data_IF_629327569756
#
_entry.id   IF_629327569756
#
_cell.length_a   1.000
_cell.length_b   1.000
_cell.length_c   1.000
_cell.angle_alpha   90.00
_cell.angle_beta   90.00
_cell.angle_gamma   90.00
#
_symmetry.space_group_name_H-M   'P 1'
#
loop_
_entity.id
_entity.type
_entity.pdbx_description
1 polymer ?
#
# COMPACT_ATOMS: atom_id res chain seq x y z
N UNK A 1 -0.67 0.83 6.43
CA UNK A 1 -0.42 0.52 7.85
C UNK A 1 -1.68 1.46 8.94
N UNK A 2 -1.65 0.64 9.90
CA UNK A 2 -2.63 1.50 11.25
C UNK A 2 -2.29 2.92 11.07
N UNK A 3 -3.05 3.74 11.50
CA UNK A 3 -3.24 5.04 11.64
C UNK A 3 -2.92 4.61 13.35
N UNK A 4 -2.53 5.68 13.46
CA UNK A 4 -1.35 5.59 15.29
C UNK A 4 -2.86 5.71 16.21
N UNK A 5 -3.67 6.49 15.76
CA UNK A 5 -5.47 6.02 16.37
C UNK A 5 -5.62 4.59 16.30
N UNK A 6 -5.97 4.34 14.73
CA UNK A 6 -6.53 2.40 14.97
C UNK A 6 -6.17 1.78 15.88
N UNK A 7 -4.98 2.11 16.38
CA UNK A 7 -3.79 0.89 16.88
C UNK A 7 -4.16 1.16 18.70
N UNK A 8 -4.21 2.71 18.61
CA UNK A 8 -4.85 2.68 19.91
C UNK A 8 -6.18 2.12 20.51
N UNK A 9 -7.05 2.35 19.75
CA UNK A 9 -8.52 1.93 19.87
C UNK A 9 -8.49 0.33 20.01
N UNK A 10 -7.81 -0.45 19.11
CA UNK A 10 -7.60 -2.10 18.80
C UNK A 10 -7.32 -2.52 20.53
N UNK A 11 -6.24 -1.73 21.02
CA UNK A 11 -5.61 -2.46 22.45
C UNK A 11 -6.60 -1.83 23.73
N UNK A 12 -7.43 -0.83 23.38
CA UNK A 12 -8.67 0.49 24.33
C UNK A 12 -9.66 -1.20 24.50
N UNK A 13 -9.70 -1.42 23.32
CA UNK A 13 -11.26 -2.19 23.05
C UNK A 13 -10.85 -3.46 23.38
N UNK A 14 -9.62 -4.40 23.48
CA UNK A 14 -9.25 -5.56 23.92
C UNK A 14 -8.67 -5.30 25.27
N UNK A 15 -8.34 -4.52 25.85
CA UNK A 15 -8.56 -4.24 27.25
C UNK A 15 -9.71 -3.93 28.38
N UNK A 16 -10.81 -3.52 27.31
CA UNK A 16 -11.73 -3.05 28.35
C UNK A 16 -13.58 -4.32 28.42
N UNK A 17 -13.34 -4.26 29.17
CA UNK A 17 -14.37 -5.55 29.57
C UNK A 17 -15.30 -5.30 28.66
N UNK A 18 -15.94 -6.44 28.07
CA UNK A 18 -17.23 -6.24 27.08
C UNK A 18 -17.00 -6.79 25.76
N UNK A 19 -16.21 -5.57 24.95
CA UNK A 19 -15.45 -4.79 24.11
C UNK A 19 -14.53 -6.15 23.47
N UNK A 20 -13.89 -6.37 24.58
CA UNK A 20 -12.79 -7.28 24.71
C UNK A 20 -12.87 -8.53 23.93
N UNK A 21 -14.41 -9.29 24.14
CA UNK A 21 -14.81 -10.40 23.80
C UNK A 21 -14.68 -10.52 21.97
N UNK A 22 -14.78 -9.71 21.48
CA UNK A 22 -14.56 -9.13 19.80
C UNK A 22 -13.62 -8.88 18.58
N UNK A 23 -12.77 -8.00 19.83
CA UNK A 23 -11.67 -7.01 18.97
C UNK A 23 -10.85 -7.99 20.16
N UNK A 24 -9.41 -8.82 19.05
CA UNK A 24 -8.51 -9.97 19.56
C UNK A 24 -7.30 -8.18 19.56
N UNK A 25 -6.32 -8.09 20.39
CA UNK A 25 -5.41 -7.39 20.49
C UNK A 25 -4.24 -7.65 19.78
N UNK A 26 -3.91 -9.09 19.38
CA UNK A 26 -2.63 -9.42 18.75
C UNK A 26 -2.57 -8.76 17.37
N UNK A 27 -2.99 -8.30 16.68
CA UNK A 27 -2.85 -7.64 15.13
C UNK A 27 -2.22 -6.35 15.33
N UNK A 28 -3.02 -5.78 16.23
CA UNK A 28 -2.74 -4.24 16.38
C UNK A 28 -1.14 -4.06 17.32
N UNK A 29 -1.17 -5.00 18.37
CA UNK A 29 0.55 -5.47 19.29
C UNK A 29 1.61 -5.48 18.27
N UNK A 30 1.08 -7.08 16.57
CA UNK A 30 2.02 -6.98 15.81
C UNK A 30 2.18 -5.97 14.76
N UNK A 31 1.47 -5.00 14.81
CA UNK A 31 1.13 -3.92 13.93
C UNK A 31 2.23 -2.57 14.49
N UNK A 32 2.64 -2.31 15.92
CA UNK A 32 3.35 -1.73 16.92
C UNK A 32 4.56 -2.10 15.97
N UNK A 33 4.75 -3.37 16.32
CA UNK A 33 6.00 -4.11 16.43
C UNK A 33 6.58 -3.75 15.19
N UNK A 34 6.05 -3.74 14.05
CA UNK A 34 6.44 -3.55 13.04
C UNK A 34 6.81 -2.00 12.68
N UNK A 35 5.60 -1.35 13.39
CA UNK A 35 5.90 0.09 12.75
C UNK A 35 7.35 0.74 13.93
N UNK A 36 7.44 -0.27 14.84
CA UNK A 36 8.73 0.24 15.73
C UNK A 36 10.24 -0.46 14.92
N UNK A 37 10.10 -1.41 13.46
CA UNK A 37 11.11 -1.63 13.00
C UNK A 37 11.70 -0.58 11.79
N UNK A 38 10.43 0.01 11.46
CA UNK A 38 10.66 1.55 10.46
C UNK A 38 10.75 2.71 11.48
N UNK A 39 10.97 2.70 12.50
CA UNK A 39 11.62 3.94 13.14
C UNK A 39 10.19 4.07 13.58
N UNK A 40 9.13 4.99 13.44
CA UNK A 40 7.90 4.99 14.02
C UNK A 40 7.77 4.25 15.47
N UNK A 41 8.20 5.41 16.24
CA UNK A 41 7.44 4.97 18.06
C UNK A 41 6.68 5.03 18.74
N UNK A 42 5.82 6.05 17.95
CA UNK A 42 4.42 6.10 18.13
C UNK A 42 3.57 5.04 17.91
N UNK A 43 3.47 4.25 17.07
CA UNK A 43 2.43 3.26 16.81
C UNK A 43 2.75 2.33 18.30
N UNK A 44 3.53 1.67 19.14
CA UNK A 44 4.27 1.51 20.34
C UNK A 44 3.47 2.10 21.91
N UNK A 45 3.85 3.61 21.76
CA UNK A 45 3.13 4.23 22.58
C UNK A 45 1.75 4.49 22.37
N UNK A 46 1.14 4.11 21.57
CA UNK A 46 -0.51 4.50 21.06
C UNK A 46 -1.05 3.02 21.74
N UNK A 47 -0.47 1.82 21.38
CA UNK A 47 -0.86 0.74 22.10
C UNK A 47 -0.91 0.61 23.13
N UNK A 48 0.37 0.85 24.08
CA UNK A 48 0.32 0.66 25.39
C UNK A 48 -0.69 1.73 25.93
N UNK A 49 -0.83 2.85 25.70
CA UNK A 49 -1.82 3.96 26.12
C UNK A 49 -3.40 3.39 26.14
N UNK A 50 -3.40 2.76 24.95
CA UNK A 50 -5.02 2.08 24.60
C UNK A 50 -5.02 1.13 25.62
N UNK A 51 -3.93 0.05 25.51
CA UNK A 51 -4.14 -1.01 26.77
C UNK A 51 -4.49 -0.63 28.15
N UNK A 52 -3.00 0.73 28.59
CA UNK A 52 -3.38 1.21 29.97
C UNK A 52 -4.54 1.49 30.40
N UNK A 53 -5.10 2.41 29.16
CA UNK A 53 -6.33 2.99 29.59
C UNK A 53 -7.69 2.02 29.43
N UNK A 54 -8.05 1.05 29.24
CA UNK A 54 -8.64 0.09 29.15
C UNK A 54 -8.60 -0.90 30.10
N UNK A 55 -7.72 -1.20 30.77
CA UNK A 55 -7.21 -2.01 32.23
C UNK A 55 -8.00 -0.72 33.15
N UNK A 56 -7.11 0.36 33.08
CA UNK A 56 -8.25 1.19 34.03
C UNK A 56 -9.30 1.17 34.25
N UNK A 57 -10.30 1.59 33.05
CA UNK A 57 -11.38 1.68 33.31
C UNK A 57 -12.46 -0.05 33.18
N UNK A 58 -11.73 -0.90 32.86
CA UNK A 58 -11.90 -1.98 33.13
C UNK A 58 -11.76 -2.59 34.76
N UNK A 59 -11.02 -1.76 35.35
CA UNK A 59 -11.23 -2.11 36.94
C UNK A 59 -11.86 -1.21 37.89
N UNK A 60 -11.95 0.08 37.07
CA UNK A 60 -12.98 1.38 37.59
C UNK A 60 -14.52 0.47 37.51
N UNK A 61 -14.79 0.05 36.49
CA UNK A 61 -16.15 -1.03 36.33
C UNK A 61 -16.28 -1.99 36.63
N UNK A 62 -15.79 -2.78 37.36
CA UNK A 62 -15.16 -4.09 38.37
C UNK A 62 -15.89 -3.13 39.98
N UNK A 63 -14.63 -2.17 40.28
CA UNK A 63 -14.92 -1.51 41.62
C UNK A 63 -16.05 -1.05 42.03
N UNK A 64 -16.92 -0.50 40.84
CA UNK A 64 -18.01 0.32 40.74
C UNK A 64 -19.43 -0.04 41.03
N UNK A 65 -19.57 -1.17 39.64
CA UNK A 65 -20.49 -2.12 39.45
C UNK A 65 -20.48 -3.55 39.92
N UNK A 66 -19.38 -4.17 40.62
CA UNK A 66 -18.90 -5.23 41.29
C UNK A 66 -19.76 -6.66 40.86
N UNK A 67 -20.42 -7.35 41.60
CA UNK A 67 -21.22 -8.42 41.02
C UNK A 67 -22.37 -8.47 40.60
N UNK A 68 -23.14 -7.27 40.49
CA UNK A 68 -24.48 -6.92 38.85
C UNK A 68 -23.89 -7.41 37.94
N UNK A 69 -22.90 -6.85 37.59
CA UNK A 69 -21.61 -6.31 36.11
C UNK A 69 -21.26 -7.67 36.10
N UNK A 70 -20.86 -8.23 36.85
CA UNK A 70 -20.47 -9.87 36.43
C UNK A 70 -21.64 -10.52 36.19
N UNK A 71 -22.39 -10.56 36.67
CA UNK A 71 -23.20 -11.36 36.70
C UNK A 71 -24.27 -11.17 35.45
N UNK A 72 -24.73 -9.89 35.12
CA UNK A 72 -25.25 -9.66 33.79
C UNK A 72 -24.32 -9.85 32.21
N UNK A 73 -22.48 -9.83 32.12
CA UNK A 73 -21.84 -10.37 31.56
C UNK A 73 -21.89 -11.94 31.39
N UNK A 74 -21.91 -13.23 32.26
CA UNK A 74 -22.15 -14.20 32.63
C UNK A 74 -23.34 -14.59 32.17
N UNK A 75 -24.54 -13.61 32.25
CA UNK A 75 -25.28 -13.96 31.24
C UNK A 75 -25.59 -13.61 30.03
N UNK A 76 -25.24 -12.83 29.41
CA UNK A 76 -24.99 -12.22 28.12
C UNK A 76 -23.67 -13.42 27.32
N UNK A 77 -22.65 -13.60 27.91
CA UNK A 77 -21.77 -14.57 27.32
C UNK A 77 -21.41 -15.44 28.37
N UNK A 78 -22.33 -16.99 28.06
CA UNK A 78 -21.58 -17.91 29.30
C UNK A 78 -20.35 -18.15 29.05
N UNK A 79 -19.82 -18.24 27.87
CA UNK A 79 -18.11 -18.85 28.02
C UNK A 79 -17.03 -18.02 29.48
N UNK A 80 -17.69 -17.18 29.45
CA UNK A 80 -16.79 -15.97 30.35
C UNK A 80 -16.96 -16.72 31.56
N UNK A 81 -17.99 -17.36 32.23
CA UNK A 81 -17.80 -18.11 33.66
C UNK A 81 -16.83 -18.86 33.62
N UNK A 82 -15.86 -19.42 32.90
CA UNK A 82 -14.25 -20.27 32.93
C UNK A 82 -13.12 -19.22 33.34
N UNK A 83 -13.59 -18.37 32.53
CA UNK A 83 -12.86 -17.62 33.10
C UNK A 83 -12.65 -16.57 33.90
N UNK A 84 -13.88 -16.36 34.29
CA UNK A 84 -14.00 -15.84 35.90
C UNK A 84 -13.70 -17.14 37.04
N UNK A 85 -14.15 -18.14 37.06
CA UNK A 85 -13.62 -19.04 38.07
C UNK A 85 -12.22 -19.56 38.08
N UNK A 86 -11.69 -19.23 36.36
CA UNK A 86 -9.86 -19.54 37.04
C UNK A 86 -9.55 -18.14 37.46
N UNK A 87 -9.93 -17.18 36.91
CA UNK A 87 -8.88 -16.06 37.63
C UNK A 87 -9.16 -15.78 39.21
N UNK A 88 -10.56 -15.67 39.65
CA UNK A 88 -10.63 -16.16 41.31
C UNK A 88 -9.66 -17.01 41.51
N UNK A 89 -9.55 -18.05 41.52
CA UNK A 89 -8.85 -19.32 41.84
C UNK A 89 -7.24 -18.91 42.01
N UNK A 90 -6.76 -18.57 40.41
CA UNK A 90 -5.43 -17.59 40.70
C UNK A 90 -5.05 -16.33 40.84
N UNK A 91 -6.54 -15.64 41.37
CA UNK A 91 -5.74 -14.39 42.31
C UNK A 91 -5.91 -14.62 43.84
N UNK A 92 -6.67 -15.96 44.06
CA UNK A 92 -6.77 -16.09 45.83
C UNK A 92 -5.20 -17.00 45.84
N UNK A 93 -4.60 -17.73 44.97
CA UNK A 93 -3.37 -18.79 44.89
C UNK A 93 -2.25 -17.51 45.24
N UNK A 94 -1.82 -17.02 44.06
CA UNK A 94 -1.13 -16.65 43.26
C UNK A 94 -1.34 -14.52 43.93
N UNK A 95 -1.92 -14.31 44.49
CA UNK A 95 -2.03 -12.81 44.48
C UNK A 95 -1.69 -11.91 43.87
N UNK A 96 -0.68 -11.21 44.08
CA UNK A 96 0.27 -9.80 43.37
C UNK A 96 0.27 -10.58 41.53
N UNK A 97 1.00 -11.88 41.96
CA UNK A 97 1.71 -12.53 40.58
C UNK A 97 0.73 -12.79 39.74
N UNK A 98 -0.59 -13.27 39.91
CA UNK A 98 -1.82 -13.17 39.62
C UNK A 98 -2.18 -12.06 38.25
N UNK A 99 -1.87 -10.87 38.82
CA UNK A 99 -2.23 -9.49 38.31
C UNK A 99 -1.25 -9.19 37.13
N UNK A 100 0.35 -9.69 37.66
CA UNK A 100 1.38 -9.31 36.93
C UNK A 100 1.16 -9.88 35.58
N UNK A 101 1.34 -10.82 36.01
CA UNK A 101 1.49 -12.61 34.57
C UNK A 101 -0.19 -13.17 33.72
N UNK A 102 -1.24 -12.12 34.40
CA UNK A 102 -2.49 -12.26 33.93
C UNK A 102 -2.58 -12.22 32.25
N UNK A 103 -2.04 -11.32 31.84
CA UNK A 103 -1.94 -10.91 30.03
C UNK A 103 -1.12 -11.94 29.27
N UNK A 104 -0.59 -13.03 29.98
CA UNK A 104 0.10 -13.88 29.48
C UNK A 104 -0.70 -15.39 29.55
N UNK A 105 -2.29 -15.45 30.50
CA UNK A 105 -2.77 -16.66 30.71
C UNK A 105 -3.88 -16.92 29.47
N UNK A 106 -3.83 -15.93 28.61
CA UNK A 106 -5.06 -16.31 27.43
C UNK A 106 -6.30 -15.75 28.30
N UNK A 107 -7.34 -16.25 27.98
CA UNK A 107 -8.77 -15.99 28.73
C UNK A 107 -9.11 -15.51 29.54
N UNK A 108 -8.13 -15.81 31.07
CA UNK A 108 -8.16 -15.30 32.19
C UNK A 108 -7.30 -13.81 31.71
N UNK A 109 -6.85 -13.28 30.87
CA UNK A 109 -6.10 -12.04 30.86
C UNK A 109 -7.47 -10.91 30.68
N UNK A 110 -8.40 -11.47 29.71
CA UNK A 110 -9.83 -10.51 29.82
C UNK A 110 -10.45 -10.15 30.67
N UNK A 111 -10.39 -10.89 32.15
CA UNK A 111 -11.21 -10.31 33.09
C UNK A 111 -10.80 -10.19 34.31
N UNK A 112 -9.42 -10.12 34.28
CA UNK A 112 -8.28 -9.91 35.68
C UNK A 112 -8.90 -8.21 36.14
N UNK A 113 -8.83 -7.14 35.05
CA UNK A 113 -8.46 -5.91 35.68
C UNK A 113 -10.01 -5.70 36.49
N UNK A 114 -11.20 -5.91 35.73
CA UNK A 114 -12.70 -6.42 36.25
C UNK A 114 -12.89 -6.74 37.71
N UNK A 115 -11.86 -7.95 37.76
CA UNK A 115 -12.06 -9.05 38.64
C UNK A 115 -11.24 -8.16 39.83
N UNK A 116 -9.98 -7.71 39.68
CA UNK A 116 -9.18 -6.66 40.56
C UNK A 116 -10.06 -5.32 41.29
N UNK A 117 -11.01 -4.88 39.98
CA UNK A 117 -11.97 -4.05 40.79
C UNK A 117 -12.89 -4.44 41.74
N UNK A 118 -13.68 -5.42 41.69
CA UNK A 118 -14.66 -6.50 42.48
C UNK A 118 -14.07 -6.94 43.27
N UNK A 119 -12.93 -7.22 43.95
CA UNK A 119 -11.78 -7.47 44.64
C UNK A 119 -11.46 -6.40 45.51
N UNK A 120 -12.05 -4.69 45.25
CA UNK A 120 -11.24 -4.02 45.85
C UNK A 120 -9.47 -4.06 46.26
N UNK A 121 -9.20 -4.28 44.96
CA UNK A 121 -7.76 -4.10 45.42
C UNK A 121 -7.41 -2.83 45.35
N UNK A 122 -6.32 -2.12 45.69
CA UNK A 122 -5.82 -0.42 46.05
C UNK A 122 -5.54 -0.34 44.78
N UNK A 123 -6.29 0.85 43.83
CA UNK A 123 -5.86 1.31 42.57
C UNK A 123 -4.42 1.82 42.42
N UNK A 124 -3.56 2.06 42.92
CA UNK A 124 -2.25 2.21 43.14
C UNK A 124 -1.07 0.35 42.83
N UNK A 125 -1.33 -0.29 43.91
CA UNK A 125 -1.18 -1.83 43.33
C UNK A 125 -1.91 -2.09 42.14
N UNK A 126 -3.01 -2.33 41.51
CA UNK A 126 -3.31 -2.13 40.63
C UNK A 126 -2.71 -1.65 39.35
N UNK A 127 -2.73 -1.00 38.94
CA UNK A 127 -1.96 -0.05 38.39
C UNK A 127 -0.63 0.02 37.91
N UNK A 128 0.40 -0.04 39.12
CA UNK A 128 1.73 -1.11 39.03
C UNK A 128 1.99 -2.22 38.14
N UNK A 129 1.14 -3.40 39.40
CA UNK A 129 1.21 -4.59 38.54
C UNK A 129 0.75 -4.75 36.97
N UNK A 130 -0.77 -4.19 37.11
CA UNK A 130 -0.89 -4.59 35.67
C UNK A 130 -0.09 -3.33 34.64
N UNK A 131 0.37 -2.55 34.98
CA UNK A 131 1.28 -2.54 33.99
C UNK A 131 2.76 -2.59 33.43
N UNK A 132 3.06 -3.07 34.58
CA UNK A 132 4.21 -4.77 34.58
C UNK A 132 3.91 -6.07 33.72
N UNK A 133 2.61 -5.93 33.42
CA UNK A 133 1.71 -7.30 33.12
C UNK A 133 1.37 -6.79 31.45
N UNK A 134 1.02 -5.75 31.26
CA UNK A 134 0.85 -5.19 30.08
C UNK A 134 2.08 -4.54 29.55
N UNK A 135 3.26 -4.29 29.99
CA UNK A 135 4.65 -4.52 29.45
C UNK A 135 5.10 -6.01 28.56
N UNK A 136 4.71 -7.06 29.51
CA UNK A 136 5.18 -8.14 29.69
C UNK A 136 4.19 -8.54 28.18
N UNK A 137 3.30 -8.54 28.28
CA UNK A 137 2.11 -9.23 27.84
C UNK A 137 1.98 -8.84 26.12
N UNK A 138 2.13 -7.22 26.16
CA UNK A 138 1.96 -6.65 25.27
C UNK A 138 3.27 -6.36 24.15
N UNK A 139 4.43 -6.24 25.15
CA UNK A 139 6.00 -6.36 24.73
C UNK A 139 6.41 -7.49 24.04
N UNK A 140 6.19 -8.64 24.59
CA UNK A 140 6.44 -9.99 23.15
C UNK A 140 5.76 -9.92 21.86
N UNK A 141 4.30 -9.10 21.99
CA UNK A 141 3.78 -9.32 20.45
C UNK A 141 4.60 -7.97 19.90
N UNK A 142 4.72 -7.06 20.31
CA UNK A 142 5.77 -6.02 19.39
C UNK A 142 7.13 -6.57 19.19
N UNK A 143 7.21 -7.20 20.00
CA UNK A 143 8.71 -7.66 19.54
C UNK A 143 8.97 -9.03 18.88
N UNK A 144 7.77 -9.61 19.02
CA UNK A 144 7.59 -10.40 17.53
C UNK A 144 6.90 -10.07 15.96
N UNK A 145 6.19 -8.71 16.29
CA UNK A 145 6.30 -8.03 15.10
C UNK A 145 7.48 -7.56 14.99
N UNK A 146 8.11 -6.96 15.30
CA UNK A 146 9.36 -6.50 15.04
C UNK A 146 10.75 -7.43 14.06
N UNK A 147 10.38 -8.69 14.74
CA UNK A 147 11.42 -9.55 14.74
C UNK A 147 10.76 -10.23 12.73
N UNK A 148 9.20 -10.01 13.11
CA UNK A 148 8.62 -10.10 11.28
C UNK A 148 8.81 -9.57 10.60
N UNK A 149 9.43 -7.82 10.98
CA UNK A 149 9.29 -7.23 10.08
C UNK A 149 10.69 -7.02 9.45
N UNK A 150 12.20 -7.27 10.49
CA UNK A 150 12.86 -7.47 9.92
C UNK A 150 13.37 -8.60 9.56
N UNK A 151 12.57 -10.10 9.67
CA UNK A 151 12.65 -11.22 8.55
C UNK A 151 12.14 -11.13 7.14
N UNK A 152 11.12 -10.16 7.01
CA UNK A 152 10.22 -9.67 5.61
C UNK A 152 11.74 -9.35 4.85
N UNK A 153 12.84 -8.52 5.50
CA UNK A 153 13.84 -7.48 4.41
C UNK A 153 14.59 -9.17 3.99
N UNK A 154 14.30 -10.10 4.49
CA UNK A 154 15.61 -11.02 4.28
C UNK A 154 14.61 -12.36 2.83
N UNK A 155 13.61 -11.97 2.56
CA UNK A 155 12.66 -13.25 1.97
C UNK A 155 12.26 -11.97 0.95
N UNK A 156 12.29 -11.76 -0.08
CA UNK A 156 11.64 -11.09 -0.89
C UNK A 156 10.20 -11.48 -1.21
N UNK A 157 10.16 -12.55 -1.45
CA UNK A 157 8.71 -13.16 -1.44
C UNK A 157 7.68 -12.27 -0.81
N UNK A 158 7.94 -12.86 0.69
CA UNK A 158 7.49 -12.11 1.83
C UNK A 158 7.07 -10.55 1.87
N UNK A 159 8.19 -9.87 1.46
CA UNK A 159 7.99 -8.13 1.16
C UNK A 159 6.59 -8.35 -0.38
N UNK A 160 6.77 -8.49 -1.78
CA UNK A 160 6.25 -8.91 -2.33
C UNK A 160 4.50 -8.88 -1.92
N UNK A 161 4.38 -10.57 -1.32
CA UNK A 161 3.25 -10.71 -1.04
C UNK A 161 2.54 -9.33 -0.13
N UNK A 162 3.14 -8.85 0.85
CA UNK A 162 2.59 -8.08 1.79
C UNK A 162 2.23 -6.30 1.42
N UNK A 163 2.63 -6.30 -0.18
CA UNK A 163 2.74 -5.31 -0.95
C UNK A 163 1.47 -5.48 -1.68
N UNK A 164 1.31 -6.33 -2.43
CA UNK A 164 0.06 -7.25 -2.73
C UNK A 164 -1.09 -7.09 -1.90
N UNK A 165 -0.95 -7.36 -0.30
CA UNK A 165 -2.00 -7.27 0.64
C UNK A 165 -2.76 -5.65 0.75
N UNK A 166 -1.13 -4.92 0.81
CA UNK A 166 -1.69 -3.47 0.66
C UNK A 166 -2.37 -2.56 0.08
N UNK A 167 -1.60 -2.94 -1.36
CA UNK A 167 -2.55 -2.35 -2.29
C UNK A 167 -4.12 -2.88 -2.86
N UNK A 168 -4.56 -4.26 -2.10
CA UNK A 168 -5.48 -4.62 -2.26
C UNK A 168 -6.98 -4.45 -1.21
N UNK A 169 -6.03 -4.06 -0.34
CA UNK A 169 -6.84 -3.66 1.41
C UNK A 169 -8.18 -3.19 1.41
N UNK A 170 -8.68 -2.08 -0.12
CA UNK A 170 -9.55 -1.73 -0.35
C UNK A 170 -10.79 -2.83 -0.60
N UNK A 171 -10.42 -3.45 -2.21
CA UNK A 171 -10.93 -4.56 -2.77
C UNK A 171 -11.46 -5.46 -1.94
N UNK A 172 -10.43 -6.27 -0.79
CA UNK A 172 -10.48 -7.20 0.44
C UNK A 172 -11.56 -6.86 1.22
N UNK A 173 -11.71 -5.55 1.52
CA UNK A 173 -12.29 -4.92 2.78
C UNK A 173 -13.71 -5.24 2.04
N UNK A 174 -14.05 -4.54 0.58
CA UNK A 174 -15.35 -4.51 0.02
C UNK A 174 -16.06 -6.14 0.11
N UNK A 175 -15.23 -7.11 -0.64
CA UNK A 175 -15.33 -8.27 -0.57
C UNK A 175 -16.14 -9.06 0.87
N UNK A 176 -15.29 -9.19 1.82
CA UNK A 176 -15.69 -9.05 3.32
C UNK A 176 -16.90 -8.53 3.76
N UNK A 177 -17.02 -7.76 3.67
CA UNK A 177 -18.21 -6.67 3.98
C UNK A 177 -19.48 -7.22 2.92
N UNK A 178 -18.93 -7.67 1.51
CA UNK A 178 -19.98 -8.63 1.05
C UNK A 178 -20.25 -9.76 1.33
N UNK A 179 -19.38 -10.57 1.77
CA UNK A 179 -19.45 -12.17 2.56
C UNK A 179 -20.43 -11.26 3.92
N UNK A 180 -19.98 -10.72 4.37
CA UNK A 180 -20.78 -10.65 5.70
C UNK A 180 -21.82 -10.55 5.34
N UNK A 181 -22.57 -9.28 4.60
CA UNK A 181 -24.20 -9.13 4.27
C UNK A 181 -24.48 -10.19 3.25
N UNK A 182 -24.18 -11.09 2.45
CA UNK A 182 -24.22 -12.56 2.23
C UNK A 182 -24.65 -13.34 3.26
N UNK A 183 -23.78 -13.61 4.42
CA UNK A 183 -23.59 -14.34 5.36
C UNK A 183 -25.18 -13.51 6.35
N UNK A 184 -25.37 -12.39 6.60
CA UNK A 184 -26.44 -12.28 7.83
C UNK A 184 -27.71 -12.46 6.76
N UNK A 185 -28.09 -11.97 5.40
CA UNK A 185 -29.11 -11.90 4.54
C UNK A 185 -29.37 -13.76 4.50
N UNK A 186 -28.53 -14.28 4.53
CA UNK A 186 -28.72 -15.89 4.77
C UNK A 186 -29.79 -16.21 6.05
N UNK A 187 -28.79 -15.78 6.98
CA UNK A 187 -29.28 -15.69 8.22
C UNK A 187 -30.72 -15.16 8.82
N UNK A 188 -30.76 -14.28 8.03
CA UNK A 188 -32.24 -13.79 8.14
C UNK A 188 -33.16 -13.70 6.91
N UNK A 189 -33.03 -14.92 6.04
CA UNK A 189 -33.84 -15.26 5.18
C UNK A 189 -33.90 -14.00 4.16
N UNK A 190 -33.43 -13.22 3.74
CA UNK A 190 -33.78 -12.45 2.66
C UNK A 190 -34.40 -12.75 1.37
N UNK A 191 -35.70 -12.39 1.08
CA UNK A 191 -35.53 -12.57 -0.07
C UNK A 191 -35.11 -11.61 -1.10
N UNK A 192 -34.82 -12.35 -2.28
CA UNK A 192 -33.86 -12.03 -3.54
C UNK A 192 -32.36 -11.23 -2.84
N UNK A 193 -31.83 -12.62 -2.14
CA UNK A 193 -30.22 -12.69 -1.66
C UNK A 193 -29.35 -12.30 -2.36
N UNK A 194 -29.47 -12.62 -3.75
CA UNK A 194 -27.98 -13.20 -4.76
C UNK A 194 -28.10 -11.80 -5.22
N UNK A 195 -28.95 -11.08 -5.78
CA UNK A 195 -29.30 -9.62 -6.66
C UNK A 195 -29.01 -8.51 -5.44
N UNK A 196 -29.17 -8.78 -4.17
CA UNK A 196 -29.18 -7.43 -3.08
C UNK A 196 -27.15 -7.58 -3.16
N UNK A 197 -26.64 -8.67 -2.76
CA UNK A 197 -25.55 -9.26 -2.62
C UNK A 197 -24.41 -9.10 -3.78
N UNK A 198 -24.88 -9.34 -5.15
CA UNK A 198 -24.41 -8.66 -6.00
C UNK A 198 -24.45 -7.35 -6.40
N UNK A 199 -25.52 -6.52 -6.24
CA UNK A 199 -25.67 -5.11 -6.33
C UNK A 199 -24.75 -4.61 -5.09
N UNK A 200 -24.93 -4.52 -4.05
CA UNK A 200 -23.82 -4.48 -2.68
C UNK A 200 -22.41 -4.48 -3.43
N UNK A 201 -21.98 -5.63 -4.04
CA UNK A 201 -20.42 -6.24 -4.54
C UNK A 201 -19.87 -5.07 -5.69
N UNK A 202 -20.62 -4.95 -6.42
CA UNK A 202 -20.91 -3.96 -7.65
C UNK A 202 -20.34 -2.50 -6.89
N UNK A 203 -21.72 -2.37 -6.35
CA UNK A 203 -21.34 -0.79 -5.53
C UNK A 203 -19.93 -0.56 -4.95
N UNK A 204 -20.03 -1.23 -4.45
CA UNK A 204 -18.73 -1.43 -3.37
C UNK A 204 -17.39 -1.46 -4.14
N UNK A 205 -17.43 -2.06 -4.99
CA UNK A 205 -15.86 -2.18 -6.06
C UNK A 205 -16.07 -1.40 -6.73
N UNK A 206 -17.42 -0.69 -7.64
CA UNK A 206 -17.17 0.71 -8.06
C UNK A 206 -16.36 1.97 -7.14
N UNK A 207 -16.61 1.86 -5.82
CA UNK A 207 -16.54 2.72 -4.44
C UNK A 207 -14.84 2.68 -4.60
N UNK A 208 -14.40 1.66 -4.61
CA UNK A 208 -13.05 1.52 -4.49
C UNK A 208 -12.39 1.63 -5.53
N UNK A 209 -13.01 1.21 -6.94
CA UNK A 209 -12.52 2.12 -8.15
C UNK A 209 -12.21 3.34 -8.23
N UNK A 210 -13.20 4.07 -7.82
CA UNK A 210 -13.57 5.30 -7.74
C UNK A 210 -12.92 6.50 -6.76
N UNK A 211 -12.75 5.82 -5.27
CA UNK A 211 -11.69 6.30 -4.46
C UNK A 211 -9.75 5.93 -4.78
N UNK A 212 -9.54 5.51 -5.13
CA UNK A 212 -8.50 4.85 -6.16
C UNK A 212 -7.84 5.78 -6.98
N UNK A 213 -8.75 6.36 -7.55
CA UNK A 213 -8.45 7.22 -8.79
C UNK A 213 -8.89 8.82 -8.37
N UNK A 214 -9.56 8.77 -7.85
CA UNK A 214 -10.05 10.56 -7.51
C UNK A 214 -9.53 10.71 -5.76
N UNK A 215 -9.01 9.92 -4.94
CA UNK A 215 -9.42 10.32 -3.32
C UNK A 215 -7.65 9.95 -2.97
N UNK A 216 -6.86 9.08 -3.51
CA UNK A 216 -5.92 8.42 -3.15
C UNK A 216 -4.22 8.55 -4.06
N UNK A 217 -4.91 8.79 -5.35
CA UNK A 217 -3.99 9.08 -6.27
C UNK A 217 -3.10 9.98 -6.03
N UNK A 218 -3.04 10.99 -5.45
CA UNK A 218 -1.80 12.03 -5.17
C UNK A 218 -1.18 12.58 -4.34
N UNK A 219 -1.50 10.96 -3.62
CA UNK A 219 -0.89 11.03 -1.94
C UNK A 219 0.55 10.87 -1.85
N UNK A 220 1.53 11.02 -2.96
CA UNK A 220 2.92 10.55 -3.28
C UNK A 220 4.02 12.00 -2.62
N UNK A 221 4.88 11.40 -2.01
CA UNK A 221 5.74 12.43 -1.88
C UNK A 221 6.75 12.74 -3.15
N UNK A 222 6.85 13.57 -3.51
CA UNK A 222 8.12 14.11 -4.60
C UNK A 222 9.44 13.79 -4.04
N UNK A 223 10.09 12.71 -4.29
CA UNK A 223 11.74 12.62 -4.07
C UNK A 223 12.61 12.43 -5.40
N UNK A 224 13.33 13.91 -5.45
CA UNK A 224 14.33 13.23 -6.66
C UNK A 224 15.78 13.18 -6.48
N UNK A 225 15.70 11.60 -7.39
CA UNK A 225 17.23 11.24 -6.38
C UNK A 225 18.12 11.88 -7.18
N UNK A 226 19.10 12.38 -5.96
CA UNK A 226 20.03 13.04 -6.42
C UNK A 226 21.58 11.96 -6.51
N UNK A 227 21.34 10.62 -6.17
CA UNK A 227 22.03 9.95 -6.89
C UNK A 227 22.93 9.26 -8.09
N UNK A 228 23.79 9.55 -8.22
CA UNK A 228 24.96 9.28 -9.64
C UNK A 228 24.53 7.96 -9.83
N UNK A 229 23.64 7.28 -11.01
CA UNK A 229 23.94 6.36 -12.03
C UNK A 229 24.60 6.38 -12.98
N UNK A 230 24.23 5.06 -13.34
CA UNK A 230 25.27 4.85 -15.04
C UNK A 230 23.39 3.85 -15.74
N UNK A 231 23.70 3.52 -16.77
CA UNK A 231 23.01 2.41 -17.59
C UNK A 231 22.24 1.11 -17.50
N UNK A 232 24.01 1.07 -16.98
CA UNK A 232 24.35 -0.20 -16.10
C UNK A 232 23.43 -0.65 -15.00
N UNK A 233 23.17 0.22 -13.99
CA UNK A 233 22.20 0.21 -12.67
C UNK A 233 21.30 0.21 -12.77
N UNK A 234 20.67 0.92 -14.26
CA UNK A 234 19.08 0.81 -14.07
C UNK A 234 18.23 -0.07 -13.64
N UNK A 235 17.09 -0.72 -13.24
CA UNK A 235 15.70 -1.18 -13.94
C UNK A 235 15.38 -0.71 -15.13
N UNK A 236 14.72 -1.98 -16.02
CA UNK A 236 14.42 -1.40 -17.24
C UNK A 236 12.82 -2.08 -17.40
N UNK A 237 12.11 -2.29 -16.28
CA UNK A 237 11.01 -2.38 -16.06
C UNK A 237 10.41 -1.73 -15.55
N UNK A 238 8.86 -1.73 -15.26
CA UNK A 238 7.80 -0.65 -14.76
C UNK A 238 6.65 -1.23 -14.83
N UNK A 239 6.20 -0.95 -13.79
CA UNK A 239 4.78 -1.91 -13.21
C UNK A 239 3.60 -1.10 -13.11
N UNK A 240 2.47 -1.56 -13.31
CA UNK A 240 0.91 -0.72 -13.23
C UNK A 240 0.57 -1.12 -11.55
N UNK A 241 1.31 -0.94 -10.45
CA UNK A 241 1.65 -1.31 -9.22
C UNK A 241 2.96 -1.35 -8.63
N UNK A 242 2.74 -1.37 -6.75
CA UNK A 242 4.20 -1.25 -6.43
C UNK A 242 4.29 -2.86 -6.19
N UNK A 243 3.34 -4.26 -6.27
CA UNK A 243 3.66 -5.47 -6.29
C UNK A 243 4.34 -5.98 -7.29
N UNK A 244 5.20 -6.92 -7.61
CA UNK A 244 5.83 -7.55 -8.61
C UNK A 244 4.94 -8.77 -9.24
N UNK A 245 3.60 -8.75 -9.09
CA UNK A 245 2.39 -9.80 -9.52
C UNK A 245 1.88 -8.94 -11.02
N UNK A 246 2.33 -7.85 -11.23
CA UNK A 246 1.35 -6.87 -12.36
C UNK A 246 2.64 -7.73 -13.36
N UNK A 247 2.02 -7.92 -14.32
CA UNK A 247 2.64 -7.57 -15.99
C UNK A 247 3.91 -6.24 -15.98
N UNK A 248 5.11 -6.61 -16.26
CA UNK A 248 5.94 -5.27 -15.98
C UNK A 248 5.71 -5.08 -18.04
N UNK A 249 6.64 -3.26 -17.60
CA UNK A 249 6.16 -2.87 -19.36
C UNK A 249 7.66 -2.43 -19.36
N UNK A 250 8.07 -2.32 -20.36
CA UNK A 250 9.69 -2.65 -20.50
C UNK A 250 10.31 -0.88 -20.70
N UNK A 251 10.67 -0.35 -19.89
CA UNK A 251 11.57 0.50 -20.09
C UNK A 251 13.05 0.62 -21.32
N UNK A 252 12.43 1.30 -22.65
CA UNK A 252 13.37 1.47 -23.36
C UNK A 252 13.65 2.28 -24.31
N UNK A 253 13.55 3.52 -23.39
CA UNK A 253 14.62 4.99 -23.51
C UNK A 253 15.10 5.39 -22.37
N UNK A 254 16.43 6.26 -22.90
CA UNK A 254 16.78 6.93 -22.23
C UNK A 254 16.99 8.55 -22.50
N UNK A 255 17.13 9.59 -21.70
CA UNK A 255 17.54 10.91 -21.80
C UNK A 255 18.37 11.27 -21.23
N UNK A 256 19.25 11.73 -21.39
CA UNK A 256 20.32 12.60 -21.03
C UNK A 256 20.55 14.39 -21.05
N UNK A 257 20.01 14.98 -20.09
CA UNK A 257 19.75 16.44 -20.08
C UNK A 257 19.01 16.63 -18.98
N UNK A 258 18.36 18.39 -19.01
CA UNK A 258 17.83 18.73 -18.01
C UNK A 258 16.24 18.09 -17.66
N UNK A 259 15.72 18.28 -18.81
CA UNK A 259 14.50 17.45 -18.92
C UNK A 259 14.25 16.98 -20.36
N UNK A 260 12.99 15.80 -20.83
CA UNK A 260 12.86 15.64 -21.99
C UNK A 260 11.26 16.46 -22.15
N UNK A 261 10.71 16.70 -21.49
CA UNK A 261 9.84 17.36 -22.09
C UNK A 261 10.20 18.64 -23.08
N UNK A 262 11.09 19.48 -23.52
CA UNK A 262 11.36 20.22 -24.78
C UNK A 262 11.56 19.29 -25.41
N UNK A 263 12.21 18.21 -25.79
CA UNK A 263 11.95 17.48 -26.96
C UNK A 263 10.59 16.99 -27.14
N UNK A 264 9.88 16.15 -26.15
CA UNK A 264 8.60 15.67 -26.24
C UNK A 264 7.82 17.09 -27.11
N UNK A 265 7.87 18.09 -26.46
CA UNK A 265 6.67 19.57 -26.59
C UNK A 265 7.53 19.43 -28.35
N UNK A 266 8.65 19.61 -28.67
CA UNK A 266 9.08 20.05 -30.35
C UNK A 266 8.64 19.11 -31.37
N UNK A 267 9.05 17.14 -30.58
CA UNK A 267 8.13 16.73 -31.81
C UNK A 267 6.31 16.27 -31.61
N UNK A 268 5.74 17.46 -31.12
CA UNK A 268 4.35 17.28 -31.44
C UNK A 268 3.75 16.45 -30.24
N UNK A 269 4.44 15.82 -29.21
CA UNK A 269 3.73 15.19 -28.15
C UNK A 269 3.19 16.01 -27.29
N UNK A 270 2.01 15.83 -26.90
CA UNK A 270 0.83 16.44 -25.83
C UNK A 270 1.00 15.71 -24.31
N UNK A 271 1.34 16.34 -23.21
CA UNK A 271 1.82 16.52 -21.63
C UNK A 271 0.24 15.87 -21.43
N UNK A 272 -0.14 14.81 -21.23
CA UNK A 272 -1.36 14.43 -20.18
C UNK A 272 -1.27 14.47 -18.54
N UNK A 273 -2.11 14.86 -18.35
CA UNK A 273 -2.31 14.77 -16.64
C UNK A 273 -2.59 12.82 -16.37
N UNK A 274 -1.97 13.58 -14.85
CA UNK A 274 -1.96 11.81 -14.49
C UNK A 274 -2.45 11.85 -13.15
N UNK A 275 -3.17 10.80 -12.48
CA UNK A 275 -3.75 11.02 -11.44
C UNK A 275 -2.98 10.49 -10.18
N UNK A 276 -1.58 10.40 -10.11
CA UNK A 276 -0.63 10.91 -9.23
C UNK A 276 -0.28 12.38 -9.05
N UNK A 277 0.02 12.65 -10.10
CA UNK A 277 0.56 14.13 -10.36
C UNK A 277 -0.33 15.50 -10.30
N UNK A 278 -1.87 15.11 -10.54
CA UNK A 278 -3.00 15.85 -10.86
C UNK A 278 -3.59 15.60 -10.10
N UNK A 279 -4.31 16.90 -9.09
CA UNK A 279 -5.64 16.80 -8.49
C UNK A 279 -6.72 16.89 -9.45
N UNK A 280 -7.28 15.51 -9.98
CA UNK A 280 -8.33 15.48 -11.02
C UNK A 280 -9.53 15.45 -10.44
N UNK A 281 -10.35 15.91 -10.14
CA UNK A 281 -12.04 15.72 -10.17
C UNK A 281 -12.88 14.88 -11.23
N UNK A 282 -13.82 14.12 -11.09
CA UNK A 282 -14.33 13.72 -11.86
C UNK A 282 -14.85 14.65 -13.47
N UNK A 283 -15.29 15.93 -12.85
CA UNK A 283 -15.79 16.71 -13.76
C UNK A 283 -14.52 17.35 -14.64
N UNK A 284 -13.10 17.18 -14.28
CA UNK A 284 -12.10 17.55 -14.79
C UNK A 284 -11.36 16.34 -15.75
N UNK A 285 -12.00 14.95 -15.25
CA UNK A 285 -11.77 13.98 -16.29
C UNK A 285 -12.60 13.87 -17.21
N UNK A 286 -13.57 14.16 -17.40
CA UNK A 286 -14.64 14.53 -18.40
C UNK A 286 -14.30 15.24 -19.17
N UNK A 287 -13.65 16.21 -18.67
CA UNK A 287 -13.12 17.27 -19.47
C UNK A 287 -12.02 16.67 -20.40
N UNK A 288 -11.29 16.25 -20.19
CA UNK A 288 -10.19 15.92 -20.63
C UNK A 288 -10.41 14.41 -21.40
N UNK A 289 -11.48 13.64 -21.54
CA UNK A 289 -11.86 12.97 -22.12
C UNK A 289 -12.88 13.66 -23.45
N UNK A 290 -13.05 14.38 -23.41
CA UNK A 290 -13.96 15.33 -24.33
C UNK A 290 -13.01 16.36 -24.91
N UNK A 291 -11.97 16.53 -24.76
CA UNK A 291 -10.54 17.13 -24.94
C UNK A 291 -9.59 16.45 -25.82
N UNK A 292 -9.54 14.47 -25.91
CA UNK A 292 -9.05 14.06 -26.13
C UNK A 292 -8.14 13.88 -25.22
N UNK A 293 -7.33 14.48 -24.38
CA UNK A 293 -6.56 14.32 -23.67
C UNK A 293 -6.43 13.39 -21.84
N UNK A 294 -7.07 12.38 -22.53
CA UNK A 294 -7.23 11.42 -21.01
C UNK A 294 -6.24 11.46 -19.90
N UNK A 295 -6.30 11.73 -18.28
CA UNK A 295 -5.66 11.60 -17.91
C UNK A 295 -5.01 9.87 -17.93
N UNK A 296 -3.76 9.79 -17.75
CA UNK A 296 -2.95 8.46 -17.72
C UNK A 296 -2.95 7.91 -16.35
N UNK A 297 -3.08 6.60 -16.66
CA UNK A 297 -2.74 5.95 -15.12
C UNK A 297 -1.38 5.51 -14.91
N UNK A 298 -1.37 5.43 -13.17
CA UNK A 298 0.36 5.35 -13.38
C UNK A 298 0.85 3.96 -13.51
N UNK A 299 2.34 4.07 -13.88
CA UNK A 299 3.12 3.31 -14.09
C UNK A 299 4.42 3.82 -13.01
N UNK A 300 4.81 2.88 -12.11
CA UNK A 300 6.03 2.87 -11.28
C UNK A 300 7.14 1.92 -11.45
N UNK A 301 8.28 2.90 -11.34
CA UNK A 301 9.47 2.68 -11.82
C UNK A 301 10.25 2.81 -10.48
N UNK A 302 10.82 1.39 -10.40
CA UNK A 302 11.37 1.43 -8.58
C UNK A 302 10.77 2.25 -7.14
N UNK A 303 9.38 1.89 -7.52
CA UNK A 303 7.95 1.97 -6.35
C UNK A 303 7.69 3.48 -6.73
N UNK A 304 8.59 4.10 -7.42
CA UNK A 304 7.87 5.87 -7.47
C UNK A 304 6.58 5.87 -9.01
N UNK A 305 6.19 6.76 -8.85
CA UNK A 305 4.94 6.65 -10.48
C UNK A 305 5.75 7.81 -11.25
N UNK A 306 4.81 7.56 -12.04
CA UNK A 306 6.21 8.89 -13.33
C UNK A 306 6.38 9.94 -12.61
N UNK A 307 6.79 11.06 -13.43
CA UNK A 307 7.07 12.61 -13.19
C UNK A 307 6.30 13.39 -14.54
N UNK A 308 6.08 12.18 -15.46
CA UNK A 308 5.31 13.24 -16.81
C UNK A 308 5.19 12.03 -17.77
N UNK A 309 4.19 12.49 -18.52
CA UNK A 309 3.34 11.36 -19.23
C UNK A 309 3.17 12.18 -20.89
N UNK A 310 2.95 11.83 -21.87
CA UNK A 310 3.15 12.03 -22.55
C UNK A 310 1.97 10.94 -24.02
N UNK A 311 1.62 12.03 -24.58
CA UNK A 311 0.82 11.02 -26.20
C UNK A 311 0.89 11.97 -27.70
N UNK A 312 0.75 11.23 -28.44
CA UNK A 312 0.61 11.53 -29.73
C UNK A 312 -0.96 12.39 -29.92
N UNK A 313 -1.20 13.32 -30.23
CA UNK A 313 -2.45 13.73 -31.03
C UNK A 313 -3.02 12.29 -31.59
N UNK A 314 -4.40 11.78 -30.98
CA UNK A 314 -5.19 10.75 -31.89
C UNK A 314 -6.51 10.33 -31.55
N UNK A 315 -6.51 8.96 -31.32
CA UNK A 315 -7.53 7.79 -30.74
C UNK A 315 -7.40 7.80 -29.33
N UNK A 316 -8.47 7.92 -28.77
CA UNK A 316 -8.56 7.80 -27.39
C UNK A 316 -8.33 6.02 -27.18
N UNK A 317 -8.75 5.36 -28.18
CA UNK A 317 -7.96 3.40 -28.08
C UNK A 317 -6.55 3.68 -28.31
N UNK A 318 -6.34 4.51 -29.37
CA UNK A 318 -5.14 3.36 -30.31
C UNK A 318 -4.01 4.97 -30.30
N UNK A 319 -2.72 4.61 -29.35
CA UNK A 319 -2.34 6.10 -29.58
C UNK A 319 -1.11 5.96 -28.58
N UNK A 320 0.24 6.37 -29.53
CA UNK A 320 1.22 6.07 -28.56
C UNK A 320 1.26 7.27 -27.33
N UNK A 321 1.94 6.27 -26.13
CA UNK A 321 2.09 7.41 -25.31
C UNK A 321 3.79 6.79 -24.31
N UNK A 322 4.33 7.26 -23.91
CA UNK A 322 5.35 8.00 -23.61
C UNK A 322 5.23 8.51 -21.93
N UNK A 323 5.88 7.60 -20.72
CA UNK A 323 6.30 7.62 -19.35
C UNK A 323 7.62 7.46 -18.86
N UNK A 324 7.88 8.95 -18.26
CA UNK A 324 9.04 9.64 -17.81
C UNK A 324 9.09 9.30 -16.20
N UNK A 325 10.66 9.00 -16.00
CA UNK A 325 11.13 9.14 -14.67
C UNK A 325 12.54 9.88 -14.54
N UNK A 326 12.99 10.51 -13.40
CA UNK A 326 14.34 11.16 -13.19
C UNK A 326 14.73 10.02 -12.54
N UNK A 327 16.15 9.17 -13.22
CA UNK A 327 16.02 8.05 -12.41
C UNK A 327 17.57 8.48 -11.45
N UNK A 328 18.13 9.59 -11.73
CA UNK A 328 20.02 10.46 -10.86
C UNK A 328 20.24 11.09 -11.88
N UNK A 329 21.64 11.17 -11.41
CA UNK A 329 22.51 12.04 -12.33
C UNK A 329 23.64 10.88 -13.11
N UNK A 330 24.12 11.06 -14.10
CA UNK A 330 24.78 10.47 -15.01
C UNK A 330 26.41 10.73 -14.77
N UNK A 331 27.13 9.97 -14.38
CA UNK A 331 28.20 9.84 -13.77
C UNK A 331 29.24 10.32 -14.91
N UNK A 332 28.79 10.25 -16.23
CA UNK A 332 29.66 11.07 -16.89
C UNK A 332 29.84 12.11 -17.38
N UNK A 333 28.67 12.61 -17.63
CA UNK A 333 27.86 13.98 -18.25
C UNK A 333 27.62 14.96 -16.43
N UNK A 334 27.60 14.34 -15.78
CA UNK A 334 27.04 14.93 -14.71
C UNK A 334 25.69 15.82 -15.00
N UNK A 335 24.74 15.18 -15.64
CA UNK A 335 23.41 15.80 -16.23
C UNK A 335 22.59 15.29 -15.67
N UNK A 336 21.16 15.47 -15.63
CA UNK A 336 19.92 14.31 -15.31
C UNK A 336 19.63 13.53 -15.91
N UNK A 337 19.96 11.88 -15.56
CA UNK A 337 19.06 10.74 -16.48
C UNK A 337 17.73 10.58 -16.44
N UNK A 338 17.03 10.46 -17.31
CA UNK A 338 15.44 10.30 -17.40
C UNK A 338 15.69 8.79 -18.06
N UNK A 339 14.72 7.87 -17.21
CA UNK A 339 14.18 6.64 -17.83
C UNK A 339 12.69 6.93 -18.52
N UNK A 340 12.61 6.23 -19.65
CA UNK A 340 10.94 6.39 -20.70
C UNK A 340 10.96 4.93 -20.89
N UNK A 341 9.36 4.67 -20.69
CA UNK A 341 8.58 3.35 -21.25
C UNK A 341 7.66 4.20 -22.44
N UNK A 342 7.94 3.94 -23.51
CA UNK A 342 7.22 3.86 -24.95
C UNK A 342 6.67 2.90 -25.30
N UNK A 343 5.44 3.23 -25.94
CA UNK A 343 4.13 2.25 -26.15
C UNK A 343 3.21 2.11 -26.65
N UNK A 344 2.70 1.68 -27.75
CA UNK A 344 1.48 1.62 -28.48
C UNK A 344 -0.05 1.16 -27.96
N UNK A 345 -0.76 1.66 -27.27
CA UNK A 345 -2.21 1.43 -26.82
C UNK A 345 -2.66 0.70 -28.26
N UNK A 346 -3.59 -0.35 -28.25
CA UNK A 346 -3.87 -1.11 -29.48
C UNK A 346 -5.52 -1.49 -29.21
N UNK A 347 -6.13 -1.21 -27.75
CA UNK A 347 -7.36 -1.75 -27.18
C UNK A 347 -7.24 -1.16 -25.78
N UNK A 348 -8.27 -1.81 -25.37
CA UNK A 348 -8.81 -1.86 -23.83
C UNK A 348 -8.99 -3.35 -23.16
N UNK A 349 -8.33 -3.51 -22.10
CA UNK A 349 -8.15 -4.66 -21.10
C UNK A 349 -8.67 -4.73 -20.44
N UNK A 350 -9.65 -5.70 -19.53
CA UNK A 350 -9.77 -6.09 -18.24
C UNK A 350 -8.91 -6.16 -17.16
N UNK A 351 -8.06 -5.11 -16.42
CA UNK A 351 -6.90 -5.85 -15.76
C UNK A 351 -6.54 -5.76 -14.66
N UNK A 352 -5.92 -6.08 -13.69
CA UNK A 352 -5.34 -5.74 -12.31
C UNK A 352 -4.69 -4.20 -12.25
N UNK A 353 -5.00 -3.69 -11.04
CA UNK A 353 -4.10 -2.11 -11.52
C UNK A 353 -4.13 -1.78 -10.02
N UNK A 354 -2.78 -1.75 -9.57
CA UNK A 354 -2.64 -1.48 -7.91
C UNK A 354 -3.96 -1.81 -6.94
N UNK A 355 -4.16 -3.16 -7.02
CA UNK A 355 -4.99 -3.65 -6.22
C UNK A 355 -6.36 -2.99 -6.62
N UNK A 356 -6.81 -2.94 -7.60
CA UNK A 356 -8.23 -2.65 -8.29
C UNK A 356 -8.31 -3.57 -9.52
N UNK A 357 -9.09 -4.07 -9.82
CA UNK A 357 -9.70 -4.49 -11.22
C UNK A 357 -10.27 -3.34 -12.04
N UNK A 358 -10.01 -3.41 -13.03
CA UNK A 358 -10.32 -1.88 -14.00
C UNK A 358 -9.61 -1.79 -15.79
N UNK A 359 -10.56 -0.98 -15.78
CA UNK A 359 -10.62 -1.18 -17.80
C UNK A 359 -9.02 -0.27 -17.94
N UNK A 360 -7.97 -0.98 -18.89
CA UNK A 360 -7.34 0.13 -18.71
C UNK A 360 -6.58 -0.34 -20.59
N UNK A 361 -5.74 0.40 -21.01
CA UNK A 361 -5.52 0.19 -22.37
C UNK A 361 -4.91 -1.28 -22.14
N UNK A 362 -4.82 -1.88 -23.65
CA UNK A 362 -3.90 -3.03 -23.78
C UNK A 362 -2.78 -2.37 -24.84
N UNK A 363 -1.66 -3.04 -24.48
CA UNK A 363 -0.65 -2.48 -24.76
C UNK A 363 -0.08 -3.34 -25.68
N UNK A 364 0.80 -2.95 -27.34
CA UNK A 364 1.09 -3.58 -28.34
C UNK A 364 2.02 -4.33 -28.18
N UNK A 365 2.59 -5.82 -27.83
CA UNK A 365 3.59 -6.65 -27.40
C UNK A 365 4.70 -5.90 -28.04
N UNK A 366 4.80 -5.07 -29.28
CA UNK A 366 6.29 -4.79 -30.07
C UNK A 366 6.22 -3.23 -29.81
N UNK A 367 7.11 -3.36 -28.25
CA UNK A 367 7.76 -2.21 -27.62
C UNK A 367 8.92 -1.33 -28.38
N UNK A 368 9.09 -2.39 -29.26
CA UNK A 368 10.56 -1.76 -29.87
C UNK A 368 9.91 -1.05 -30.93
N UNK A 369 8.95 -1.46 -31.68
CA UNK A 369 8.53 -0.34 -33.02
C UNK A 369 8.37 1.21 -32.60
N UNK A 370 7.65 1.42 -31.51
CA UNK A 370 7.63 2.63 -30.91
C UNK A 370 8.60 3.61 -30.82
N UNK A 371 9.47 2.90 -29.83
CA UNK A 371 10.97 3.38 -29.79
C UNK A 371 11.71 3.73 -30.54
N UNK A 372 11.97 2.90 -31.66
CA UNK A 372 12.24 2.89 -33.27
C UNK A 372 11.64 4.34 -33.91
N UNK A 373 10.50 4.29 -34.03
CA UNK A 373 10.10 5.42 -34.33
C UNK A 373 10.36 6.51 -33.90
N UNK A 374 9.96 6.40 -32.25
CA UNK A 374 10.59 7.65 -31.84
C UNK A 374 12.01 8.56 -32.05
N UNK A 375 13.06 7.16 -32.17
CA UNK A 375 14.12 7.46 -32.58
C UNK A 375 14.58 7.99 -34.16
N UNK A 376 13.50 7.60 -34.90
CA UNK A 376 13.53 8.12 -36.51
C UNK A 376 13.06 9.91 -36.53
N UNK A 377 12.11 9.95 -35.45
CA UNK A 377 11.56 11.12 -35.57
C UNK A 377 12.42 12.40 -34.61
N UNK A 378 13.11 11.69 -33.78
CA UNK A 378 14.36 12.52 -32.93
C UNK A 378 15.21 12.72 -34.49
N UNK A 379 16.10 11.83 -34.85
CA UNK A 379 16.42 11.76 -36.14
C UNK A 379 16.45 12.52 -37.61
N UNK A 380 14.73 13.14 -38.05
CA UNK A 380 14.83 13.49 -38.92
C UNK A 380 14.20 15.31 -38.47
N UNK A 381 13.66 15.55 -37.32
CA UNK A 381 12.76 16.80 -36.76
C UNK A 381 13.68 17.75 -35.89
N UNK A 382 14.95 16.73 -35.08
CA UNK A 382 15.85 17.21 -34.29
C UNK A 382 16.92 16.99 -34.29
N UNK A 383 17.90 16.98 -35.48
CA UNK A 383 18.91 16.65 -36.05
C UNK A 383 20.11 17.41 -34.53
N UNK A 384 20.11 17.87 -33.99
CA UNK A 384 21.26 18.51 -33.13
C UNK A 384 21.47 17.47 -31.97
N UNK A 385 20.02 16.89 -31.70
CA UNK A 385 19.93 15.70 -30.67
C UNK A 385 21.31 14.63 -31.14
N UNK A 386 21.75 13.79 -30.05
CA UNK A 386 22.32 12.75 -30.55
C UNK A 386 21.48 11.87 -30.22
N UNK A 387 21.36 10.62 -31.19
CA UNK A 387 20.57 9.04 -30.55
C UNK A 387 21.82 8.00 -30.76
N UNK A 388 21.61 7.07 -29.89
CA UNK A 388 22.13 5.91 -29.82
C UNK A 388 21.33 4.58 -29.23
N UNK A 389 22.06 3.57 -29.52
CA UNK A 389 21.25 2.73 -28.76
C UNK A 389 22.15 2.01 -27.88
N UNK A 390 22.02 1.68 -26.97
CA UNK A 390 22.53 0.49 -25.52
C UNK A 390 21.79 -0.79 -25.31
N UNK A 391 22.64 -2.25 -25.28
CA UNK A 391 22.45 -3.06 -24.74
C UNK A 391 22.19 -3.32 -23.54
N UNK A 392 20.86 -3.26 -23.10
CA UNK A 392 20.27 -3.22 -21.47
C UNK A 392 20.26 -4.54 -21.18
N UNK A 393 19.15 -5.21 -21.77
CA UNK A 393 19.00 -6.44 -21.40
C UNK A 393 19.25 -7.50 -22.87
N UNK A 394 19.13 -9.28 -22.47
CA UNK A 394 19.11 -9.72 -23.43
C UNK A 394 17.53 -9.51 -24.38
N UNK A 395 17.65 -10.08 -25.76
CA UNK A 395 16.36 -9.74 -26.09
C UNK A 395 15.43 -10.83 -25.14
N UNK A 396 14.61 -10.60 -25.58
CA UNK A 396 12.89 -10.66 -24.65
C UNK A 396 12.12 -11.60 -25.75
N UNK A 397 11.42 -12.53 -25.38
CA UNK A 397 10.25 -12.86 -26.42
C UNK A 397 8.99 -12.70 -25.45
N UNK A 398 7.90 -13.01 -25.95
CA UNK A 398 6.18 -13.13 -25.50
C UNK A 398 6.32 -14.94 -24.73
N UNK A 399 6.16 -14.89 -23.58
CA UNK A 399 6.27 -16.22 -23.11
C UNK A 399 4.87 -16.15 -22.04
N UNK A 400 4.68 -16.79 -20.68
CA UNK A 400 3.89 -16.53 -19.82
C UNK A 400 4.23 -15.68 -19.05
N UNK A 401 5.16 -15.17 -18.84
CA UNK A 401 6.12 -13.45 -17.50
C UNK A 401 6.13 -12.86 -18.39
N UNK A 402 5.92 -12.39 -19.50
CA UNK A 402 6.21 -11.34 -20.44
C UNK A 402 5.53 -10.94 -21.70
N UNK A 403 4.34 -10.05 -21.46
CA UNK A 403 3.31 -9.69 -22.35
C UNK A 403 4.18 -8.75 -23.42
N UNK A 404 5.27 -8.78 -23.52
CA UNK A 404 6.08 -8.05 -24.62
C UNK A 404 7.08 -8.57 -24.99
N UNK A 405 7.94 -8.16 -26.14
CA UNK A 405 8.88 -8.98 -26.57
C UNK A 405 9.86 -7.41 -26.81
N UNK A 406 10.81 -7.53 -26.91
CA UNK A 406 12.04 -6.74 -27.17
C UNK A 406 13.53 -7.25 -27.68
N UNK A 407 14.22 -6.33 -28.47
CA UNK A 407 15.70 -6.97 -29.01
C UNK A 407 16.65 -6.63 -27.50
N UNK A 408 16.12 -6.23 -26.55
CA UNK A 408 16.75 -5.32 -25.24
C UNK A 408 17.36 -4.60 -25.27
N UNK A 409 17.20 -3.91 -26.32
CA UNK A 409 18.33 -2.56 -26.68
C UNK A 409 17.48 -1.37 -26.30
N UNK A 410 18.26 -0.14 -25.79
CA UNK A 410 17.28 1.08 -25.06
C UNK A 410 17.93 2.36 -26.07
N UNK A 411 16.62 3.20 -26.29
CA UNK A 411 17.13 4.31 -26.83
C UNK A 411 17.84 5.36 -26.14
N UNK A 412 18.94 5.79 -26.47
CA UNK A 412 19.44 7.00 -25.95
C UNK A 412 19.55 8.31 -26.63
N UNK A 413 19.21 8.96 -25.85
CA UNK A 413 18.96 10.54 -26.07
C UNK A 413 19.65 11.78 -25.72
N UNK A 414 20.81 12.62 -25.71
CA UNK A 414 21.69 13.57 -25.27
C UNK A 414 21.44 14.21 -25.71
N UNK A 415 20.87 15.51 -24.79
CA UNK A 415 20.90 16.89 -25.01
C UNK A 415 21.82 17.33 -25.79
N UNK A 416 21.39 18.31 -26.88
CA UNK A 416 22.45 18.93 -27.93
C UNK A 416 23.04 20.04 -27.29
N UNK A 417 22.89 20.43 -26.08
CA UNK A 417 23.77 21.47 -24.89
C UNK A 417 25.55 20.55 -24.81
N UNK A 418 25.25 18.78 -24.23
CA UNK A 418 26.11 18.10 -23.62
C UNK A 418 27.29 17.78 -25.43
N UNK A 419 26.48 17.78 -26.44
CA UNK A 419 27.84 17.57 -27.24
C UNK A 419 28.39 18.79 -27.76
N UNK A 420 28.51 19.51 -27.30
CA UNK A 420 29.31 20.69 -27.40
C UNK A 420 30.80 20.89 -26.50
N UNK A 421 30.49 20.30 -25.15
CA UNK A 421 31.21 20.11 -24.45
C UNK A 421 32.27 19.02 -24.55
N UNK A 422 32.19 18.21 -25.15
CA UNK A 422 32.98 17.15 -25.07
C UNK A 422 33.51 16.90 -26.69
N UNK A 423 33.63 17.91 -27.63
CA UNK A 423 34.32 18.13 -28.80
C UNK A 423 34.92 19.17 -28.63
N UNK A 424 35.32 19.68 -27.54
CA UNK A 424 36.20 20.60 -27.09
C UNK A 424 37.68 20.05 -26.32
N UNK A 425 37.47 18.95 -26.26
CA UNK A 425 38.65 18.10 -24.88
C UNK A 425 39.58 16.93 -26.16
#
# INVERSE_FOLDING_TARGET
MFESFGLFLGAFFDALIGPNLFVPAEPFLLAAGYQLYDGIVSGVLMVLLGGFLGDQLSYLTGRKFGKPAQQKLMKWQPKTRRAFARCRHLMATKGTAALTFSRLLGPVAWVVPFMAGTQKISWARFTIFSSIGLMLGAGQFIFWGYLLAAGVEQYPYLDAFMTMLVEHKYSLMATVATIVLAWVGYVYRWKKLLPKVSAFFLAAMLTVNYSHYFWFADNFIDTTPTTTVTPLSLNYKAYPGKSPIFDAQGVNVLFVGETPRTMMTSLGWIENQTFSRNDIDWNDYVGLLKGQTPPVSDLFWNGRPQDMAFQLPGDLLKRAHIRWWQAGIDERLNQPMWVGAISYDDGLTLTMYSGIITVLHSIDPNIDAERDKLASLINTELPEMTTAYYQAMPALAVDEDHDYYSDGRVLVVNDPQLVLTHQAH
#
